data_IF_676280152432
#
_entry.id   IF_676280152432
#
_cell.length_a   1.000
_cell.length_b   1.000
_cell.length_c   1.000
_cell.angle_alpha   90.00
_cell.angle_beta   90.00
_cell.angle_gamma   90.00
#
_symmetry.space_group_name_H-M   'P 1'
#
loop_
_entity.id
_entity.type
_entity.pdbx_description
1 polymer ?
#
# COMPACT_ATOMS: atom_id res chain seq x y z
N UNK A 1 8.40 28.40 -26.79
CA UNK A 1 7.80 27.34 -27.84
C UNK A 1 8.59 26.39 -28.57
N UNK A 2 8.93 25.04 -27.80
CA UNK A 2 9.00 23.92 -28.07
C UNK A 2 8.93 23.44 -28.98
N UNK A 3 9.48 22.91 -30.29
CA UNK A 3 8.48 22.30 -31.51
C UNK A 3 8.72 21.02 -31.15
N UNK A 4 7.36 20.65 -30.96
CA UNK A 4 6.73 18.94 -31.26
C UNK A 4 6.81 18.92 -32.61
N UNK A 5 8.56 18.87 -33.24
CA UNK A 5 8.76 18.57 -34.67
C UNK A 5 7.91 16.50 -34.68
N UNK A 6 6.56 17.08 -35.76
CA UNK A 6 5.97 15.84 -35.92
C UNK A 6 6.90 14.65 -37.07
N UNK A 7 8.06 14.57 -36.91
CA UNK A 7 9.31 13.82 -37.65
C UNK A 7 9.05 12.13 -37.48
N UNK A 8 8.44 11.35 -37.40
CA UNK A 8 8.61 10.14 -37.25
C UNK A 8 9.79 9.46 -37.69
N UNK A 9 10.98 9.68 -37.26
CA UNK A 9 12.19 9.10 -38.15
C UNK A 9 11.87 7.44 -37.78
N UNK A 10 12.14 7.40 -38.80
CA UNK A 10 12.21 5.88 -39.25
C UNK A 10 13.55 4.98 -38.38
N UNK A 11 13.08 4.33 -37.43
CA UNK A 11 14.38 3.75 -36.64
C UNK A 11 14.75 2.58 -37.18
N UNK A 12 16.17 2.37 -37.33
CA UNK A 12 16.96 1.18 -38.32
C UNK A 12 16.34 0.02 -37.69
N UNK A 13 16.11 -1.02 -38.41
CA UNK A 13 16.25 -2.08 -38.10
C UNK A 13 17.12 -2.50 -37.11
N UNK A 14 18.33 -2.22 -36.84
CA UNK A 14 19.32 -2.72 -36.02
C UNK A 14 18.86 -2.01 -34.38
N UNK A 15 18.11 -0.84 -34.36
CA UNK A 15 17.82 -0.87 -33.49
C UNK A 15 16.72 -1.19 -32.61
N UNK A 16 15.60 -1.37 -33.44
CA UNK A 16 14.57 -2.33 -33.40
C UNK A 16 14.99 -3.80 -32.53
N UNK A 17 16.22 -4.10 -33.15
CA UNK A 17 16.29 -5.41 -32.76
C UNK A 17 17.29 -5.52 -31.43
N UNK A 18 18.05 -4.58 -31.22
CA UNK A 18 18.19 -4.07 -29.46
C UNK A 18 17.37 -3.66 -28.70
N UNK A 19 16.24 -3.12 -29.13
CA UNK A 19 15.52 -2.64 -28.14
C UNK A 19 15.12 -3.78 -26.91
N UNK A 20 14.71 -4.58 -26.73
CA UNK A 20 14.66 -5.86 -25.80
C UNK A 20 16.34 -5.85 -25.36
N UNK A 21 17.33 -5.29 -25.66
CA UNK A 21 18.69 -5.91 -24.61
C UNK A 21 18.87 -4.78 -24.28
N UNK A 22 18.42 -2.83 -24.54
CA UNK A 22 18.94 -1.81 -24.34
C UNK A 22 17.50 -1.56 -23.02
N UNK A 23 16.22 -2.22 -23.15
CA UNK A 23 15.40 -1.96 -22.26
C UNK A 23 15.64 -3.16 -20.86
N UNK A 24 16.04 -3.97 -21.52
CA UNK A 24 17.08 -5.01 -20.07
C UNK A 24 17.94 -4.38 -19.47
N UNK A 25 18.98 -3.59 -19.73
CA UNK A 25 19.92 -2.76 -19.84
C UNK A 25 19.23 -1.76 -18.69
N UNK A 26 18.46 -0.72 -19.00
CA UNK A 26 17.91 0.26 -18.90
C UNK A 26 17.18 -0.07 -17.33
N UNK A 27 16.76 -0.98 -17.62
CA UNK A 27 15.59 -2.10 -16.52
C UNK A 27 16.85 -2.62 -15.38
N UNK A 28 17.71 -3.00 -15.64
CA UNK A 28 18.80 -3.78 -14.42
C UNK A 28 19.38 -3.19 -13.27
N UNK A 29 19.58 -1.91 -13.40
CA UNK A 29 19.58 -1.14 -12.31
C UNK A 29 18.33 -1.05 -11.52
N UNK A 30 17.03 -0.69 -11.72
CA UNK A 30 16.00 -0.76 -11.43
C UNK A 30 15.53 -2.21 -10.22
N UNK A 31 16.11 -3.52 -11.40
CA UNK A 31 15.83 -5.13 -10.77
C UNK A 31 16.52 -5.32 -9.92
N UNK A 32 18.36 -4.80 -9.59
CA UNK A 32 19.16 -5.12 -8.44
C UNK A 32 18.37 -4.14 -7.54
N UNK A 33 18.14 -3.20 -7.56
CA UNK A 33 17.23 -2.31 -6.52
C UNK A 33 16.17 -3.14 -5.61
N UNK A 34 15.42 -3.79 -6.71
CA UNK A 34 13.98 -3.89 -5.84
C UNK A 34 14.72 -5.43 -5.50
N UNK A 35 15.50 -6.10 -5.89
CA UNK A 35 16.30 -7.35 -5.31
C UNK A 35 17.02 -6.93 -3.41
N UNK A 36 17.35 -5.48 -3.44
CA UNK A 36 18.28 -5.49 -2.26
C UNK A 36 17.22 -4.73 -1.26
N UNK A 37 16.33 -3.99 -1.62
CA UNK A 37 15.35 -3.39 -1.02
C UNK A 37 14.13 -4.45 -0.86
N UNK A 38 14.11 -5.41 -1.36
CA UNK A 38 13.14 -6.54 -1.19
C UNK A 38 14.08 -7.44 0.17
N UNK A 39 15.13 -7.40 -0.05
CA UNK A 39 15.78 -7.91 0.89
C UNK A 39 15.48 -7.37 2.40
N UNK A 40 15.99 -6.86 2.85
CA UNK A 40 15.87 -5.78 4.12
C UNK A 40 13.98 -6.02 4.58
N UNK A 41 12.92 -6.49 3.80
CA UNK A 41 11.77 -6.38 4.96
C UNK A 41 12.04 -8.20 4.82
N UNK A 42 12.74 -8.23 4.18
CA UNK A 42 12.71 -10.21 4.40
C UNK A 42 13.21 -10.55 5.71
N UNK A 43 14.29 -9.59 5.54
CA UNK A 43 15.35 -9.96 6.90
C UNK A 43 14.31 -9.92 8.30
N UNK A 44 13.94 -8.54 8.11
CA UNK A 44 13.24 -8.39 9.05
C UNK A 44 11.27 -9.00 9.16
N UNK A 45 11.13 -9.05 8.15
CA UNK A 45 9.81 -10.59 8.59
C UNK A 45 10.58 -11.95 9.30
N UNK A 46 11.93 -12.19 8.83
CA UNK A 46 12.61 -13.80 9.20
C UNK A 46 13.25 -13.36 11.07
N UNK A 47 12.52 -11.99 11.62
CA UNK A 47 13.07 -11.86 12.82
C UNK A 47 11.91 -12.15 13.58
N UNK A 48 10.88 -12.06 13.22
CA UNK A 48 9.38 -12.01 13.66
C UNK A 48 9.09 -10.99 14.33
N UNK A 49 9.88 -9.62 14.15
CA UNK A 49 10.08 -8.50 15.02
C UNK A 49 8.81 -8.12 14.82
N UNK A 50 7.81 -7.80 13.26
CA UNK A 50 6.83 -7.16 12.85
C UNK A 50 5.65 -7.72 13.69
N UNK A 51 5.41 -9.02 13.41
CA UNK A 51 4.27 -9.90 14.31
C UNK A 51 4.60 -9.93 15.53
N UNK A 52 5.68 -10.22 16.47
CA UNK A 52 5.67 -9.92 17.44
C UNK A 52 5.43 -8.49 18.24
N UNK A 53 5.11 -7.17 17.43
CA UNK A 53 5.13 -6.02 17.56
C UNK A 53 3.54 -5.66 17.54
N UNK A 54 2.91 -6.44 16.65
CA UNK A 54 1.62 -6.05 16.19
C UNK A 54 0.65 -6.89 17.23
N UNK A 55 1.66 -8.62 17.72
CA UNK A 55 0.86 -9.18 18.98
C UNK A 55 1.00 -8.58 20.33
N UNK A 56 2.29 -8.04 20.18
CA UNK A 56 2.10 -6.99 21.51
C UNK A 56 1.15 -5.84 21.31
N UNK A 57 1.24 -5.14 20.49
CA UNK A 57 -0.15 -4.20 20.34
C UNK A 57 -1.59 -4.78 20.51
N UNK A 58 -2.06 -5.93 20.21
CA UNK A 58 -3.04 -6.78 20.37
C UNK A 58 -3.05 -7.33 22.12
N UNK A 59 -2.11 -7.48 22.43
CA UNK A 59 -2.25 -8.17 23.75
C UNK A 59 -2.59 -6.57 24.67
N UNK A 60 -1.74 -5.40 24.36
CA UNK A 60 -2.02 -4.31 25.45
C UNK A 60 -3.29 -3.41 25.00
N UNK A 61 -3.89 -3.88 24.07
CA UNK A 61 -5.15 -3.64 23.58
C UNK A 61 -6.84 -4.72 23.98
N UNK A 62 -6.52 -5.31 24.85
CA UNK A 62 -7.06 -6.64 25.22
C UNK A 62 -8.27 -6.18 25.76
N UNK A 63 -9.26 -6.20 25.46
CA UNK A 63 -10.84 -5.72 26.16
C UNK A 63 -11.11 -4.33 25.09
N UNK A 64 -10.42 -4.09 24.47
CA UNK A 64 -10.46 -2.63 23.48
C UNK A 64 -10.24 -2.79 22.04
N UNK A 65 -10.74 -4.22 21.37
CA UNK A 65 -10.36 -4.71 20.17
C UNK A 65 -11.21 -3.71 18.91
N UNK A 66 -12.25 -2.90 19.72
CA UNK A 66 -12.74 -2.12 18.46
C UNK A 66 -11.72 -1.11 18.51
N UNK A 67 -11.36 -0.45 19.87
CA UNK A 67 -10.04 0.61 19.13
C UNK A 67 -8.99 0.17 18.35
N UNK A 68 -8.71 -1.61 18.57
CA UNK A 68 -7.15 -1.88 17.83
C UNK A 68 -7.51 -2.06 16.27
N UNK A 69 -8.93 -1.47 15.62
CA UNK A 69 -9.03 -1.40 14.37
C UNK A 69 -8.34 -0.21 13.77
N UNK A 70 -8.79 0.66 13.96
CA UNK A 70 -8.45 1.96 13.56
C UNK A 70 -6.68 2.46 13.97
N UNK A 71 -6.37 1.67 14.95
CA UNK A 71 -4.87 1.93 15.15
C UNK A 71 -4.06 0.78 14.30
N UNK A 72 -4.56 -0.22 14.35
CA UNK A 72 -3.93 -0.83 13.39
C UNK A 72 -3.78 -0.80 12.04
N UNK A 73 -5.10 -0.03 11.31
CA UNK A 73 -5.02 0.39 10.44
C UNK A 73 -4.49 1.65 9.98
N UNK A 74 -4.16 2.20 11.03
CA UNK A 74 -3.15 3.20 11.07
C UNK A 74 -2.02 2.82 10.89
N UNK A 75 -1.38 1.96 11.44
CA UNK A 75 0.02 1.80 11.24
C UNK A 75 0.29 1.18 9.75
N UNK A 76 -0.71 0.14 9.25
CA UNK A 76 -0.64 -0.55 8.18
C UNK A 76 -0.53 0.40 6.88
N UNK A 77 -1.50 1.77 7.29
CA UNK A 77 -1.46 3.06 6.22
C UNK A 77 0.12 3.85 6.60
N UNK A 78 0.23 3.82 7.40
CA UNK A 78 1.64 4.87 7.36
C UNK A 78 3.02 3.58 6.49
N UNK A 79 3.20 2.55 7.03
CA UNK A 79 3.90 1.78 6.36
C UNK A 79 3.85 1.69 4.34
N UNK A 80 2.38 1.48 4.51
CA UNK A 80 1.79 1.57 2.83
C UNK A 80 2.69 2.77 2.20
N UNK A 81 2.16 4.14 3.09
CA UNK A 81 2.61 5.23 2.80
C UNK A 81 4.00 5.38 2.43
N UNK A 82 4.78 5.08 3.48
CA UNK A 82 6.13 5.34 3.23
C UNK A 82 6.96 4.19 2.15
N UNK A 83 6.83 3.09 2.39
CA UNK A 83 7.20 2.22 2.10
C UNK A 83 7.08 1.26 1.23
N UNK A 84 5.48 1.08 0.91
CA UNK A 84 4.88 0.44 -0.39
C UNK A 84 4.53 -1.06 0.78
N UNK A 85 4.04 -1.16 1.99
CA UNK A 85 4.14 -2.20 2.38
C UNK A 85 2.57 -3.25 2.57
N UNK A 86 2.82 -4.01 1.26
CA UNK A 86 1.63 -4.45 1.02
C UNK A 86 1.45 -6.09 0.89
N UNK A 87 2.98 -6.51 -0.08
CA UNK A 87 2.95 -8.11 0.17
C UNK A 87 3.22 -8.71 1.36
N UNK A 88 4.35 -8.16 2.17
CA UNK A 88 4.53 -8.30 3.64
C UNK A 88 3.59 -8.36 4.45
N UNK A 89 2.37 -7.76 3.95
CA UNK A 89 1.43 -8.04 4.76
C UNK A 89 0.87 -9.66 5.13
N UNK A 90 0.89 -9.83 4.11
CA UNK A 90 0.19 -11.45 4.01
C UNK A 90 0.66 -12.24 5.41
N UNK A 91 1.61 -12.19 5.71
CA UNK A 91 2.12 -12.72 7.51
C UNK A 91 1.07 -12.63 8.48
N UNK A 92 -0.12 -11.22 8.59
CA UNK A 92 -0.86 -10.46 9.34
C UNK A 92 -2.06 -11.02 9.73
N UNK A 93 -2.47 -11.42 7.87
CA UNK A 93 -4.06 -12.05 7.51
C UNK A 93 -4.55 -13.10 8.69
N UNK A 94 -3.70 -14.27 8.98
CA UNK A 94 -3.60 -15.27 9.79
C UNK A 94 -3.89 -14.48 11.28
N UNK A 95 -2.87 -13.86 11.52
CA UNK A 95 -2.98 -13.59 12.93
C UNK A 95 -3.73 -12.58 13.57
N UNK A 96 -4.51 -11.48 12.60
CA UNK A 96 -5.71 -10.66 12.84
C UNK A 96 -7.18 -11.36 12.44
N UNK A 97 -7.11 -12.33 11.63
CA UNK A 97 -8.15 -12.45 11.82
C UNK A 97 -8.61 -13.37 12.49
N UNK A 98 -7.45 -14.45 13.05
CA UNK A 98 -7.75 -15.09 14.49
C UNK A 98 -8.11 -13.84 15.88
N UNK A 99 -7.31 -13.43 15.79
CA UNK A 99 -7.54 -12.24 16.90
C UNK A 99 -8.77 -11.29 16.93
N UNK A 100 -9.17 -10.85 16.20
CA UNK A 100 -10.77 -10.33 15.27
C UNK A 100 -11.77 -11.94 16.21
N UNK A 101 -11.56 -12.75 15.75
CA UNK A 101 -12.65 -14.10 15.81
C UNK A 101 -12.64 -13.91 17.28
N UNK A 102 -11.52 -14.31 17.90
CA UNK A 102 -11.25 -14.35 19.66
C UNK A 102 -11.71 -13.00 20.19
N UNK A 103 -11.88 -11.96 19.58
CA UNK A 103 -12.52 -10.77 20.33
C UNK A 103 -14.23 -10.75 19.62
N UNK A 104 -14.73 -12.20 19.16
CA UNK A 104 -16.22 -11.80 18.59
C UNK A 104 -16.42 -10.90 17.32
N UNK A 105 -15.55 -10.48 16.42
CA UNK A 105 -15.99 -10.36 15.49
C UNK A 105 -16.09 -11.53 14.46
N UNK A 106 -15.52 -11.04 13.27
CA UNK A 106 -15.31 -12.17 11.84
C UNK A 106 -13.79 -12.12 11.41
N UNK A 107 -13.45 -13.01 10.79
CA UNK A 107 -12.46 -12.80 9.97
C UNK A 107 -11.92 -12.34 9.02
N UNK A 108 -13.16 -11.48 8.20
CA UNK A 108 -13.60 -10.61 7.00
C UNK A 108 -12.92 -9.24 7.83
N UNK A 109 -13.44 -9.16 9.28
CA UNK A 109 -13.03 -7.88 9.87
C UNK A 109 -11.16 -7.90 9.74
N UNK A 110 -10.44 -8.84 10.38
CA UNK A 110 -9.05 -8.92 10.56
C UNK A 110 -8.61 -9.13 8.90
N UNK A 111 -9.09 -8.97 7.58
CA UNK A 111 -8.81 -8.98 6.38
C UNK A 111 -8.66 -7.14 6.19
N UNK A 112 -9.53 -7.06 6.42
CA UNK A 112 -9.98 -5.58 6.03
C UNK A 112 -9.47 -4.64 6.87
N UNK A 113 -8.70 -4.75 8.17
CA UNK A 113 -7.78 -4.04 8.51
C UNK A 113 -6.42 -3.80 8.22
N UNK A 114 -5.86 -4.90 7.74
CA UNK A 114 -4.91 -4.97 6.77
C UNK A 114 -4.86 -4.37 5.31
N UNK A 115 -5.53 -5.07 4.94
CA UNK A 115 -5.67 -4.60 3.27
C UNK A 115 -6.41 -3.56 3.18
N UNK A 116 -7.08 -2.61 4.09
CA UNK A 116 -7.32 -1.41 3.94
C UNK A 116 -7.13 -0.35 4.43
N UNK A 117 -5.78 -0.91 5.34
CA UNK A 117 -4.98 -0.10 5.82
C UNK A 117 -3.45 0.00 5.01
N UNK A 118 -3.68 -1.43 4.39
CA UNK A 118 -1.98 -1.15 3.62
C UNK A 118 -2.00 -0.40 2.45
N UNK A 119 -3.71 -0.68 1.86
CA UNK A 119 -4.13 -0.54 0.31
C UNK A 119 -4.06 1.36 0.47
N UNK A 120 -4.81 1.73 1.42
CA UNK A 120 -5.04 3.33 1.62
C UNK A 120 -3.93 4.08 1.35
N UNK A 121 -2.63 3.39 2.77
CA UNK A 121 -1.22 3.59 2.86
C UNK A 121 -0.76 3.64 1.48
N UNK A 122 -0.75 3.04 0.24
CA UNK A 122 -0.06 2.55 -1.02
C UNK A 122 -0.80 3.87 -1.51
N UNK A 123 -2.01 4.20 -1.54
CA UNK A 123 -2.89 5.28 -2.19
C UNK A 123 -2.03 6.78 -2.24
N UNK A 124 -2.22 7.01 -0.88
CA UNK A 124 -1.42 8.05 -0.50
C UNK A 124 0.00 8.05 -0.32
N UNK A 125 0.46 7.48 -1.26
CA UNK A 125 2.16 7.13 -1.28
C UNK A 125 2.64 8.68 -1.19
N UNK A 126 3.42 8.89 0.25
CA UNK A 126 4.36 10.22 0.37
C UNK A 126 5.62 9.95 0.03
N UNK A 127 6.69 8.77 0.68
CA UNK A 127 7.98 8.62 0.55
C UNK A 127 8.13 7.57 -0.51
N UNK A 128 6.97 6.48 -0.60
CA UNK A 128 7.49 5.12 -1.10
C UNK A 128 8.73 5.20 -2.45
N UNK A 129 9.48 4.47 -2.11
CA UNK A 129 10.24 4.48 -3.64
C UNK A 129 9.66 3.65 -4.14
N UNK A 130 8.77 2.63 -4.34
CA UNK A 130 7.96 1.57 -5.24
C UNK A 130 6.98 2.55 -6.87
N UNK A 131 6.52 3.99 -5.59
CA UNK A 131 5.13 4.81 -6.60
C UNK A 131 6.32 5.71 -7.07
N UNK A 132 6.24 7.02 -6.09
CA UNK A 132 6.43 8.06 -6.07
C UNK A 132 8.23 8.96 -6.59
N UNK A 133 8.80 7.51 -6.07
CA UNK A 133 10.04 7.48 -5.53
C UNK A 133 10.64 7.24 -7.22
N UNK A 134 10.27 6.20 -8.18
CA UNK A 134 10.77 5.87 -9.33
C UNK A 134 9.32 7.21 -10.24
N UNK A 135 8.63 7.55 -9.92
CA UNK A 135 8.01 8.29 -10.97
C UNK A 135 8.84 9.85 -11.03
N UNK A 136 9.24 10.43 -9.59
CA UNK A 136 10.29 10.93 -9.67
C UNK A 136 11.36 10.99 -11.03
N UNK A 137 12.05 9.89 -10.18
CA UNK A 137 13.47 9.63 -11.29
C UNK A 137 13.11 9.52 -12.73
N UNK A 138 11.98 9.00 -13.10
CA UNK A 138 11.46 8.99 -14.51
C UNK A 138 11.17 10.13 -14.97
N UNK A 139 10.79 10.95 -14.17
CA UNK A 139 10.21 12.35 -14.83
C UNK A 139 11.34 13.42 -15.11
N UNK A 140 12.29 13.03 -14.19
CA UNK A 140 13.98 13.55 -13.46
C UNK A 140 14.80 13.87 -14.83
N UNK A 141 14.77 11.80 -15.35
CA UNK A 141 15.15 11.79 -17.19
C UNK A 141 14.68 12.00 -18.33
N UNK A 142 13.77 12.65 -18.00
CA UNK A 142 12.96 13.07 -19.08
C UNK A 142 13.22 14.86 -19.00
N UNK A 143 13.78 15.43 -17.76
CA UNK A 143 14.31 16.64 -17.33
C UNK A 143 13.05 18.01 -17.01
N UNK A 144 11.89 16.77 -16.24
CA UNK A 144 11.29 17.84 -15.73
C UNK A 144 11.77 17.12 -14.11
N UNK A 145 11.90 17.90 -13.12
CA UNK A 145 11.74 18.14 -12.08
C UNK A 145 10.38 18.38 -11.33
N UNK A 146 9.90 17.31 -10.16
CA UNK A 146 8.82 17.19 -9.64
C UNK A 146 9.53 17.71 -8.30
N UNK A 147 8.54 18.81 -7.43
CA UNK A 147 8.60 19.30 -6.31
C UNK A 147 8.56 18.65 -4.92
N UNK A 148 9.27 17.19 -4.56
CA UNK A 148 9.17 16.44 -3.62
C UNK A 148 8.38 16.87 -2.36
N UNK A 149 8.24 18.31 -1.97
CA UNK A 149 7.77 18.86 -0.96
C UNK A 149 6.23 18.93 -1.16
N UNK A 150 5.64 18.89 -2.34
CA UNK A 150 4.18 19.34 -2.89
C UNK A 150 3.86 17.82 -2.93
N UNK A 151 4.80 16.84 -3.46
CA UNK A 151 4.55 15.01 -3.38
C UNK A 151 4.32 14.91 -2.43
N UNK A 152 4.81 14.99 -1.01
CA UNK A 152 4.75 14.80 0.36
C UNK A 152 3.70 15.23 0.75
N UNK A 153 3.24 16.34 0.71
CA UNK A 153 2.11 17.34 1.15
C UNK A 153 0.70 16.71 0.56
N UNK A 154 0.60 16.82 -0.80
CA UNK A 154 -0.24 15.99 -0.93
C UNK A 154 -1.02 14.22 -1.13
N UNK A 155 0.57 13.62 -1.40
CA UNK A 155 0.61 12.22 -0.83
C UNK A 155 -0.04 12.33 0.82
N UNK A 156 0.06 13.36 1.73
CA UNK A 156 -0.40 13.08 3.37
C UNK A 156 -2.08 13.37 3.34
N UNK A 157 -2.28 14.56 2.01
CA UNK A 157 -3.74 14.38 2.02
C UNK A 157 -4.55 13.24 1.08
N UNK A 158 -3.72 13.05 0.53
CA UNK A 158 -4.46 11.59 -0.13
C UNK A 158 -4.08 10.13 0.77
N UNK A 159 -3.13 10.23 1.81
CA UNK A 159 -3.48 8.92 2.64
C UNK A 159 -4.64 9.33 4.10
N UNK A 160 -5.05 10.69 4.30
CA UNK A 160 -5.74 10.65 5.53
C UNK A 160 -7.27 10.51 4.78
N UNK A 161 -7.22 11.21 3.90
CA UNK A 161 -9.05 10.56 3.15
C UNK A 161 -9.16 9.14 3.06
N UNK A 162 -8.22 8.27 2.30
CA UNK A 162 -8.63 6.84 1.95
C UNK A 162 -8.65 6.09 3.23
N UNK A 163 -7.94 6.47 4.68
CA UNK A 163 -7.75 6.32 5.53
C UNK A 163 -9.06 6.48 6.64
N UNK A 164 -9.51 7.68 6.72
CA UNK A 164 -10.48 7.79 7.15
C UNK A 164 -12.01 7.23 6.79
N UNK A 165 -12.31 7.17 5.26
CA UNK A 165 -13.01 6.71 4.75
C UNK A 165 -13.25 4.91 4.93
N UNK A 166 -12.27 4.24 4.88
CA UNK A 166 -12.06 3.10 4.82
C UNK A 166 -12.43 2.66 6.32
N UNK A 167 -11.89 3.44 7.93
CA UNK A 167 -11.90 3.23 8.80
C UNK A 167 -13.71 3.54 9.31
N UNK A 168 -13.71 4.71 9.16
CA UNK A 168 -15.39 4.65 8.95
C UNK A 168 -16.51 3.46 8.41
N UNK A 169 -15.98 3.02 7.33
CA UNK A 169 -16.58 1.60 6.95
C UNK A 169 -16.44 0.45 7.56
N UNK A 170 -15.08 -0.01 7.71
CA UNK A 170 -14.83 -1.03 8.60
C UNK A 170 -15.25 -1.03 10.13
N UNK A 171 -15.24 0.03 10.82
CA UNK A 171 -15.69 0.31 12.12
C UNK A 171 -17.50 0.34 12.38
N UNK A 172 -18.22 0.86 11.09
CA UNK A 172 -19.66 0.34 11.25
C UNK A 172 -20.25 -0.72 10.87
N UNK A 173 -18.88 -1.40 9.76
CA UNK A 173 -19.14 -3.58 9.56
C UNK A 173 -18.72 -3.89 11.11
N UNK A 174 -17.90 -3.55 11.54
CA UNK A 174 -17.53 -4.56 12.47
C UNK A 174 -18.28 -4.29 14.04
N UNK A 175 -18.74 -3.13 14.11
CA UNK A 175 -19.66 -2.99 15.37
C UNK A 175 -21.61 -3.57 15.32
N UNK A 176 -21.34 -3.75 13.88
CA UNK A 176 -22.71 -4.72 13.03
C UNK A 176 -22.57 -6.14 13.58
N UNK A 177 -21.76 -6.55 12.70
CA UNK A 177 -20.77 -8.22 13.13
C UNK A 177 -21.15 -8.44 14.66
N UNK A 178 -20.31 -7.39 15.74
CA UNK A 178 -19.78 -7.88 17.19
C UNK A 178 -21.15 -7.48 17.98
N UNK A 179 -22.56 -6.93 17.55
CA UNK A 179 -23.63 -6.90 18.03
C UNK A 179 -24.22 -7.72 17.24
N UNK A 180 -24.39 -8.57 16.80
CA UNK A 180 -25.20 -9.48 15.75
C UNK A 180 -25.05 -10.13 14.45
N UNK A 181 -23.97 -11.28 15.19
CA UNK A 181 -23.56 -12.23 14.17
C UNK A 181 -24.01 -12.78 12.71
N UNK A 182 -25.20 -12.56 12.54
CA UNK A 182 -25.93 -12.52 11.17
C UNK A 182 -25.68 -11.56 10.16
N UNK A 183 -25.05 -10.41 10.69
CA UNK A 183 -25.00 -9.42 10.01
C UNK A 183 -23.44 -9.74 9.06
N UNK A 184 -23.00 -10.75 9.31
CA UNK A 184 -21.38 -10.83 8.50
C UNK A 184 -21.87 -11.09 7.03
N UNK A 185 -20.96 -10.25 6.48
CA UNK A 185 -21.11 -10.60 4.69
C UNK A 185 -20.25 -12.08 4.51
N UNK A 186 -19.86 -12.79 5.17
CA UNK A 186 -19.25 -13.84 4.97
C UNK A 186 -20.63 -15.23 5.03
N UNK A 187 -20.56 -16.49 3.84
CA UNK A 187 -20.97 -17.31 3.92
C UNK A 187 -21.25 -18.02 4.69
N UNK A 188 -21.92 -18.98 4.79
CA UNK A 188 -21.88 -19.94 6.01
C UNK A 188 -20.63 -20.97 6.20
N UNK A 189 -20.45 -21.25 4.95
CA UNK A 189 -18.98 -22.04 4.68
C UNK A 189 -17.43 -21.47 4.50
N UNK A 190 -17.65 -19.93 4.91
CA UNK A 190 -16.60 -19.24 4.92
C UNK A 190 -16.30 -19.36 6.18
N UNK A 191 -17.80 -18.95 6.97
CA UNK A 191 -17.75 -18.28 8.83
C UNK A 191 -16.94 -20.44 8.79
N UNK A 192 -17.38 -21.36 8.63
CA UNK A 192 -17.21 -22.41 8.87
C UNK A 192 -15.67 -22.81 8.73
N UNK A 193 -15.33 -22.46 7.36
CA UNK A 193 -13.89 -22.49 7.53
C UNK A 193 -12.99 -21.63 8.13
N UNK A 194 -13.22 -20.45 8.43
CA UNK A 194 -12.68 -19.53 9.31
C UNK A 194 -12.79 -20.44 10.67
N UNK A 195 -13.87 -21.03 11.40
CA UNK A 195 -13.83 -21.46 12.11
C UNK A 195 -12.90 -22.92 12.78
N UNK A 196 -13.14 -23.47 11.28
CA UNK A 196 -11.77 -24.71 11.59
C UNK A 196 -9.96 -23.88 11.58
N UNK A 197 -10.23 -22.75 10.70
CA UNK A 197 -8.58 -22.44 10.67
C UNK A 197 -8.19 -22.02 12.17
N UNK A 198 -8.91 -21.22 12.65
CA UNK A 198 -8.75 -20.37 13.39
C UNK A 198 -9.37 -20.08 15.05
N UNK A 199 -10.38 -21.36 14.89
CA UNK A 199 -11.07 -21.83 16.50
C UNK A 199 -10.22 -22.19 17.59
N UNK A 200 -9.01 -22.93 17.38
CA UNK A 200 -8.48 -23.47 18.56
C UNK A 200 -7.63 -22.12 18.91
N UNK A 201 -7.07 -20.93 17.95
CA UNK A 201 -6.05 -19.90 18.39
C UNK A 201 -6.87 -19.05 18.91
N UNK A 202 -8.43 -19.11 18.65
CA UNK A 202 -8.95 -18.05 19.03
C UNK A 202 -9.55 -18.32 20.24
N UNK A 203 -9.80 -19.25 20.56
CA UNK A 203 -10.23 -20.01 22.06
C UNK A 203 -8.74 -20.32 23.02
N UNK A 204 -7.37 -20.53 22.44
CA UNK A 204 -6.62 -19.87 23.24
C UNK A 204 -6.04 -18.81 23.45
N UNK A 205 -6.65 -17.84 23.26
CA UNK A 205 -6.91 -16.29 23.61
C UNK A 205 -5.61 -15.71 22.93
N UNK A 206 -4.66 -16.14 21.87
CA UNK A 206 -3.45 -15.98 21.29
C UNK A 206 -2.52 -15.30 22.43
N UNK A 207 -1.90 -16.34 22.80
CA UNK A 207 -0.61 -16.43 23.68
C UNK A 207 0.69 -15.44 23.57
N UNK A 208 0.77 -13.90 23.10
CA UNK A 208 1.74 -13.79 22.31
C UNK A 208 2.90 -13.76 23.49
N UNK A 209 3.99 -14.40 23.12
CA UNK A 209 5.39 -13.84 23.68
C UNK A 209 5.51 -12.58 24.17
N UNK A 210 6.01 -11.93 25.43
CA UNK A 210 6.42 -10.42 25.22
C UNK A 210 8.24 -10.49 24.55
N UNK A 211 7.42 -8.81 23.64
CA UNK A 211 8.95 -8.51 22.60
C UNK A 211 10.08 -8.91 23.29
N UNK A 212 10.83 -9.88 22.39
CA UNK A 212 12.56 -10.06 23.10
C UNK A 212 13.22 -8.58 23.19
N UNK A 213 14.41 -8.65 23.66
CA UNK A 213 15.30 -7.06 23.49
C UNK A 213 15.82 -7.08 21.63
N UNK A 214 15.87 -8.27 20.99
CA UNK A 214 16.37 -8.22 19.90
C UNK A 214 15.98 -7.83 18.92
N UNK A 215 14.34 -8.01 19.29
CA UNK A 215 12.92 -7.81 18.43
C UNK A 215 12.45 -6.13 18.64
N UNK A 216 12.90 -5.40 19.51
CA UNK A 216 12.55 -4.51 19.75
C UNK A 216 13.94 -3.62 19.33
N UNK A 217 15.32 -4.20 19.12
CA UNK A 217 15.70 -3.51 18.35
C UNK A 217 15.66 -3.30 16.59
N UNK A 218 15.33 -4.28 16.33
CA UNK A 218 14.75 -4.90 15.23
C UNK A 218 13.98 -3.57 14.95
N UNK A 219 13.02 -3.56 15.89
CA UNK A 219 11.57 -2.63 14.86
C UNK A 219 12.36 -1.26 15.53
N UNK A 220 13.40 -0.80 16.02
CA UNK A 220 14.18 0.19 16.48
C UNK A 220 14.42 0.63 14.88
N UNK A 221 15.46 -0.22 14.62
CA UNK A 221 15.95 0.13 13.40
C UNK A 221 15.15 -0.28 12.37
N UNK A 222 14.19 -0.74 12.37
CA UNK A 222 13.31 -0.98 10.64
C UNK A 222 12.44 0.65 10.82
N UNK A 223 12.24 1.02 11.94
CA UNK A 223 11.34 2.65 12.03
C UNK A 223 12.91 3.73 11.91
N UNK A 224 13.88 3.37 12.03
CA UNK A 224 14.94 4.38 12.11
C UNK A 224 15.39 4.30 10.33
N UNK A 225 14.87 3.09 9.87
CA UNK A 225 15.37 3.30 8.27
C UNK A 225 14.18 4.01 7.10
N UNK A 226 12.74 4.57 8.07
CA UNK A 226 11.89 5.22 7.44
C UNK A 226 11.87 6.62 7.22
N UNK A 227 12.98 7.33 8.59
CA UNK A 227 13.43 8.60 8.81
C UNK A 227 14.31 8.86 8.01
N UNK A 228 15.07 8.02 7.83
CA UNK A 228 16.51 8.27 7.14
C UNK A 228 15.80 8.22 5.58
N UNK A 229 15.22 7.29 5.18
CA UNK A 229 14.07 7.19 3.81
C UNK A 229 13.54 8.87 3.53
N UNK A 230 12.85 9.28 4.37
CA UNK A 230 12.42 10.23 4.25
C UNK A 230 13.15 11.96 4.15
N UNK A 231 14.51 11.83 5.20
CA UNK A 231 15.38 12.35 4.87
C UNK A 231 15.96 12.28 3.77
N UNK A 232 16.48 11.44 3.12
CA UNK A 232 17.21 11.41 1.77
C UNK A 232 16.25 11.12 0.47
N UNK A 233 14.63 10.94 0.56
CA UNK A 233 14.06 11.57 -0.56
C UNK A 233 13.95 13.08 -0.53
N UNK A 234 13.54 13.78 0.49
CA UNK A 234 13.28 14.87 0.77
C UNK A 234 14.56 16.00 -0.02
N UNK A 235 16.01 15.76 0.38
CA UNK A 235 17.27 15.69 0.11
C UNK A 235 17.53 15.50 -1.83
N UNK A 236 16.48 15.21 -2.21
CA UNK A 236 17.31 14.59 -4.02
C UNK A 236 17.78 13.54 -3.96
N UNK A 237 18.29 12.71 -3.06
CA UNK A 237 19.10 11.63 -2.98
C UNK A 237 17.95 10.51 -3.50
N UNK A 238 17.54 10.74 -4.56
CA UNK A 238 16.36 9.55 -5.52
C UNK A 238 16.89 9.07 -6.18
N UNK A 239 18.26 8.23 -6.52
CA UNK A 239 18.69 8.10 -7.37
C UNK A 239 18.73 6.82 -7.72
N UNK A 240 18.17 5.91 -6.94
CA UNK A 240 18.40 4.98 -6.27
C UNK A 240 17.28 3.43 -6.39
N UNK A 241 15.97 3.63 -6.99
CA UNK A 241 14.23 2.94 -6.73
C UNK A 241 13.70 2.64 -7.29
N UNK A 242 13.37 1.66 -7.64
CA UNK A 242 12.83 0.78 -8.35
C UNK A 242 11.57 0.38 -7.72
N UNK A 243 10.38 0.21 -8.53
CA UNK A 243 9.40 -0.93 -8.26
C UNK A 243 7.71 -1.01 -7.92
N UNK A 244 6.97 -0.51 -8.17
CA UNK A 244 5.64 -0.55 -8.55
C UNK A 244 5.23 -0.32 -9.84
N UNK A 245 5.94 -0.24 -10.40
CA UNK A 245 6.90 0.21 -11.34
C UNK A 245 7.16 0.20 -12.62
N UNK A 246 6.71 -0.94 -13.13
CA UNK A 246 6.89 -1.56 -14.61
C UNK A 246 5.37 -0.31 -15.35
N UNK A 247 4.47 -0.21 -14.52
CA UNK A 247 3.12 1.07 -14.90
C UNK A 247 3.88 2.47 -14.79
N UNK A 248 4.41 2.62 -13.63
CA UNK A 248 5.35 3.82 -13.36
C UNK A 248 6.05 4.20 -14.77
N UNK A 249 7.10 3.38 -14.87
CA UNK A 249 8.09 3.31 -16.04
C UNK A 249 7.17 3.63 -17.50
N UNK A 250 6.43 3.17 -17.76
CA UNK A 250 5.90 3.19 -18.91
C UNK A 250 4.50 4.14 -19.14
N UNK A 251 3.94 4.66 -17.84
CA UNK A 251 3.14 6.00 -17.91
C UNK A 251 3.64 7.12 -17.59
N UNK A 252 4.75 7.03 -16.54
CA UNK A 252 5.64 8.36 -16.76
C UNK A 252 6.20 9.01 -18.01
N UNK A 253 7.10 8.93 -18.77
CA UNK A 253 7.19 9.56 -19.74
C UNK A 253 6.22 9.75 -21.15
N UNK A 254 5.25 9.49 -21.02
CA UNK A 254 4.06 9.70 -21.37
C UNK A 254 3.40 10.66 -21.05
N UNK A 255 3.06 10.61 -19.36
CA UNK A 255 2.12 11.74 -19.00
C UNK A 255 2.88 12.70 -18.16
N UNK A 256 4.43 12.52 -18.12
CA UNK A 256 5.14 13.35 -17.49
C UNK A 256 4.93 15.02 -18.20
N UNK A 257 5.60 14.64 -19.67
CA UNK A 257 5.93 15.64 -20.60
C UNK A 257 4.55 16.10 -21.09
N UNK A 258 3.33 15.86 -20.83
CA UNK A 258 1.45 16.52 -21.35
C UNK A 258 1.74 17.42 -19.71
N UNK A 259 2.49 17.33 -18.88
CA UNK A 259 2.39 18.40 -17.83
C UNK A 259 3.03 19.64 -18.33
N UNK A 260 3.75 19.80 -18.97
CA UNK A 260 4.32 21.45 -19.30
C UNK A 260 3.58 22.30 -20.46
N UNK A 261 2.88 22.05 -21.40
CA UNK A 261 1.94 21.92 -22.49
C UNK A 261 0.70 22.59 -21.81
N UNK A 262 0.61 21.33 -20.24
CA UNK A 262 -1.03 22.07 -20.11
C UNK A 262 -0.71 23.18 -18.85
N UNK A 263 -0.07 23.35 -18.40
CA UNK A 263 0.39 24.26 -17.26
C UNK A 263 0.61 23.43 -15.79
N UNK A 264 0.31 22.21 -15.31
CA UNK A 264 0.43 21.01 -14.18
C UNK A 264 1.81 21.79 -13.72
N UNK A 265 1.49 21.71 -12.09
CA UNK A 265 2.77 20.93 -11.69
C UNK A 265 2.97 19.42 -11.66
N UNK A 266 4.63 19.23 -12.21
CA UNK A 266 4.74 17.74 -12.40
C UNK A 266 4.42 16.79 -11.28
N UNK A 267 4.67 17.54 -9.57
CA UNK A 267 3.96 16.55 -8.88
C UNK A 267 2.83 16.34 -8.47
N UNK A 268 2.21 16.97 -8.66
CA UNK A 268 0.45 16.19 -8.77
C UNK A 268 0.89 15.03 -9.90
N UNK A 269 0.73 14.67 -11.05
CA UNK A 269 1.19 13.96 -11.98
C UNK A 269 1.38 12.27 -11.46
N UNK A 270 2.38 12.66 -10.66
CA UNK A 270 3.12 11.71 -9.26
C UNK A 270 2.07 11.01 -8.40
N UNK A 271 1.11 12.11 -7.97
CA UNK A 271 0.06 12.02 -6.82
C UNK A 271 -0.92 11.08 -7.54
N UNK A 272 -1.33 11.74 -8.84
CA UNK A 272 -2.56 11.00 -9.72
C UNK A 272 -2.35 9.55 -9.57
N UNK A 273 -1.15 9.09 -10.13
CA UNK A 273 -0.75 8.33 -10.62
C UNK A 273 -0.84 7.24 -9.47
N UNK A 274 -0.06 7.64 -8.25
CA UNK A 274 -0.18 6.86 -6.98
C UNK A 274 -1.64 6.58 -6.32
N UNK A 275 -2.58 7.66 -6.40
CA UNK A 275 -3.66 7.56 -6.11
C UNK A 275 -4.72 6.45 -7.23
N UNK A 276 -4.13 6.94 -8.31
CA UNK A 276 -5.20 5.63 -9.07
C UNK A 276 -4.38 4.04 -9.13
N UNK A 277 -3.61 3.98 -9.30
CA UNK A 277 -3.10 2.44 -8.80
C UNK A 277 -3.76 1.97 -7.41
N UNK A 278 -3.23 2.96 -6.44
CA UNK A 278 -3.88 2.47 -5.06
C UNK A 278 -5.55 2.32 -5.18
N UNK A 279 -6.25 2.98 -5.64
CA UNK A 279 -7.82 2.29 -5.71
C UNK A 279 -7.88 1.30 -6.26
N UNK A 280 -6.97 0.78 -7.59
CA UNK A 280 -7.18 -0.07 -8.16
C UNK A 280 -6.72 -1.33 -7.01
N UNK A 281 -5.68 -1.25 -6.72
CA UNK A 281 -5.30 -2.07 -5.95
C UNK A 281 -5.83 -2.60 -4.69
N UNK A 282 -6.75 -1.60 -4.93
CA UNK A 282 -8.05 -2.44 -3.23
C UNK A 282 -8.96 -4.05 -3.71
N UNK A 283 -8.84 -3.54 -5.23
CA UNK A 283 -9.97 -4.90 -5.47
C UNK A 283 -9.45 -5.67 -6.95
N UNK A 284 -7.91 -5.59 -7.38
CA UNK A 284 -7.66 -5.61 -8.65
C UNK A 284 -6.78 -7.72 -8.14
N UNK A 285 -7.84 -8.80 -8.92
CA UNK A 285 -7.11 -10.14 -8.31
C UNK A 285 -5.95 -9.95 -8.80
N UNK A 286 -5.32 -9.20 -9.38
CA UNK A 286 -3.77 -9.75 -9.80
C UNK A 286 -3.17 -9.18 -8.67
N UNK A 287 -3.13 -8.25 -7.55
CA UNK A 287 -2.32 -8.16 -6.56
C UNK A 287 -2.67 -9.19 -5.45
N UNK A 288 -1.62 -9.76 -5.30
CA UNK A 288 -1.11 -11.27 -4.56
C UNK A 288 -1.63 -10.58 -2.85
N UNK A 289 -1.26 -9.73 -2.58
CA UNK A 289 -1.24 -9.07 -1.01
C UNK A 289 -2.93 -9.34 -0.84
N UNK A 290 -3.65 -9.49 -2.02
CA UNK A 290 -5.46 -9.56 -2.14
C UNK A 290 -5.78 -10.83 -2.20
N UNK A 291 -5.61 -11.64 -2.73
CA UNK A 291 -5.82 -13.30 -2.67
C UNK A 291 -5.17 -13.64 -2.18
N UNK A 292 -3.43 -13.39 -1.64
CA UNK A 292 -3.11 -13.99 -0.62
C UNK A 292 -3.44 -13.82 0.66
N UNK A 293 -3.60 -12.97 1.16
CA UNK A 293 -4.30 -12.35 1.97
C UNK A 293 -5.96 -12.80 2.60
N UNK A 294 -6.73 -12.65 1.43
CA UNK A 294 -7.69 -13.39 1.58
C UNK A 294 -8.34 -15.09 1.61
N UNK A 295 -7.27 -15.29 0.74
CA UNK A 295 -7.15 -17.14 1.06
C UNK A 295 -6.26 -17.26 2.56
N UNK A 296 -5.61 -16.63 2.96
CA UNK A 296 -5.36 -16.79 4.49
C UNK A 296 -6.60 -16.43 5.63
N UNK A 297 -7.15 -15.90 4.90
CA UNK A 297 -8.26 -15.26 6.01
C UNK A 297 -9.53 -16.01 5.95
N UNK A 298 -9.53 -17.03 4.60
CA UNK A 298 -10.99 -18.01 4.94
C UNK A 298 -12.21 -17.27 3.66
N UNK A 299 -11.98 -15.92 3.53
CA UNK A 299 -12.77 -15.22 3.08
C UNK A 299 -12.59 -14.90 1.27
N UNK A 300 -14.07 -15.34 0.75
CA UNK A 300 -14.02 -15.33 -0.69
C UNK A 300 -13.47 -13.83 -1.38
N UNK A 301 -13.23 -13.82 -2.36
CA UNK A 301 -13.05 -12.59 -3.39
C UNK A 301 -14.49 -12.30 -3.82
N UNK A 302 -15.83 -12.67 -3.85
CA UNK A 302 -16.77 -12.35 -4.01
C UNK A 302 -17.05 -11.87 -2.29
N UNK A 303 -17.23 -12.12 -1.51
CA UNK A 303 -17.17 -11.75 0.13
C UNK A 303 -16.83 -10.06 0.01
N UNK A 304 -15.36 -9.81 -0.29
CA UNK A 304 -14.12 -9.41 -0.27
C UNK A 304 -14.90 -8.26 -0.97
N UNK A 305 -15.90 -8.39 -2.26
CA UNK A 305 -16.00 -6.99 -3.22
C UNK A 305 -17.39 -6.52 -2.90
N UNK A 306 -18.46 -7.36 -2.13
CA UNK A 306 -19.84 -6.63 -1.81
C UNK A 306 -19.01 -5.75 -0.29
N UNK A 307 -17.97 -6.06 -0.21
CA UNK A 307 -17.89 -4.58 0.96
C UNK A 307 -16.94 -3.55 0.17
N UNK A 308 -15.27 -4.05 -0.36
CA UNK A 308 -14.57 -2.97 -0.89
C UNK A 308 -15.30 -2.35 -2.06
N UNK A 309 -16.10 -2.28 -2.50
CA UNK A 309 -17.08 -1.42 -3.82
C UNK A 309 -17.38 -0.61 -3.04
N UNK A 310 -17.83 -0.60 -2.38
CA UNK A 310 -18.47 0.34 -0.90
C UNK A 310 -17.42 1.84 -1.06
N UNK A 311 -15.93 1.21 -0.30
CA UNK A 311 -14.84 1.98 0.23
C UNK A 311 -14.36 2.68 -1.14
N UNK A 312 -14.09 1.70 -2.17
CA UNK A 312 -13.50 1.93 -3.46
C UNK A 312 -13.97 3.51 -4.05
N UNK A 313 -15.79 3.04 -4.01
CA UNK A 313 -16.57 4.10 -4.85
C UNK A 313 -16.15 5.72 -4.03
N UNK A 314 -16.45 5.75 -2.57
CA UNK A 314 -16.17 6.98 -2.02
C UNK A 314 -15.06 7.27 -1.38
N UNK A 315 -13.83 6.46 -1.42
CA UNK A 315 -12.38 7.08 -1.98
C UNK A 315 -12.25 7.36 -3.20
N UNK A 316 -12.51 7.12 -4.11
CA UNK A 316 -12.26 7.08 -5.86
C UNK A 316 -12.63 9.01 -5.77
N UNK A 317 -14.47 8.93 -5.35
CA UNK A 317 -14.45 10.32 -5.52
C UNK A 317 -13.80 11.00 -4.24
N UNK A 318 -13.49 11.20 -3.39
CA UNK A 318 -12.49 12.28 -2.44
C UNK A 318 -11.40 12.22 -3.01
N UNK A 319 -10.98 10.99 -3.87
CA UNK A 319 -9.11 11.45 -4.30
C UNK A 319 -9.24 12.21 -5.36
N UNK A 320 -10.57 11.96 -6.24
CA UNK A 320 -10.69 12.93 -7.18
C UNK A 320 -10.55 14.41 -6.73
N UNK A 321 -11.91 14.25 -6.04
CA UNK A 321 -11.77 16.00 -5.69
C UNK A 321 -10.34 16.32 -5.37
N UNK A 322 -10.01 15.94 -4.07
CA UNK A 322 -8.68 16.64 -3.55
C UNK A 322 -7.93 16.61 -4.98
N UNK A 323 -7.61 15.50 -5.56
CA UNK A 323 -6.38 16.17 -6.88
C UNK A 323 -7.29 17.22 -7.66
N UNK A 324 -8.11 17.45 -8.19
CA UNK A 324 -8.67 18.76 -8.73
C UNK A 324 -8.86 19.69 -8.27
N UNK A 325 -8.87 20.26 -7.12
CA UNK A 325 -8.58 21.14 -5.91
C UNK A 325 -7.02 21.18 -5.93
N UNK A 326 -6.53 20.52 -5.94
CA UNK A 326 -5.12 20.74 -5.97
C UNK A 326 -4.65 21.30 -7.92
N UNK A 327 -4.68 20.91 -8.56
CA UNK A 327 -4.70 21.14 -10.07
C UNK A 327 -5.19 22.44 -9.93
N UNK A 328 -5.92 23.06 -9.29
CA UNK A 328 -6.36 24.20 -9.73
C UNK A 328 -5.37 25.19 -8.33
N UNK A 329 -5.12 25.00 -7.29
CA UNK A 329 -4.09 25.63 -6.19
C UNK A 329 -2.96 25.62 -6.63
N UNK A 330 -2.24 24.51 -6.68
CA UNK A 330 -0.74 24.66 -7.17
C UNK A 330 -0.36 24.37 -8.64
#
# INVERSE_FOLDING_TARGET
MSHFTNEVSAVPSGDLMMSPVNGFKDGLGVALFVFVLGGFPAIVNKTDALSAGIGALVRKMRGNELKLIPVLMLIFAILGSTYGFCEETIGFYALLSATMMAAGFDALTGAMMVLLGAGGGCLGSTVNPFATGIAADVLASSGIVADQGVVIGLGLVLLVTPYLVSVYFVMRYAKGVKADRSRTLMSADEVAASGEAYGDAAAAGNQYEPLSHKQKVVLWLFGLSFLVMIVGLSRGVAILIPGTSSMVTISMPIMGPLTQPLGFNPAIIINVFASASGVVNYFTPANGAIMGGLALSRVEYGTWLKFVGKVVLVTAIVNVAVLAVAMVVL
#
